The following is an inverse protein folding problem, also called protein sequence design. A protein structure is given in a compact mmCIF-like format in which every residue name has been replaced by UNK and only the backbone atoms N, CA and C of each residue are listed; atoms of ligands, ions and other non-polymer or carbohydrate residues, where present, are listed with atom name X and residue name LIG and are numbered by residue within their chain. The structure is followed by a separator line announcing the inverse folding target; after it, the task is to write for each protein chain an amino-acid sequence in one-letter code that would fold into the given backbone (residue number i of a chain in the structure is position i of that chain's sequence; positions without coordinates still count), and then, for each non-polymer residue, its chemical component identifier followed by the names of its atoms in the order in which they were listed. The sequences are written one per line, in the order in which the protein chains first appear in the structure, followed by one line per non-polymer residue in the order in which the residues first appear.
data_IF_138219295477
#
_entry.id   IF_138219295477
#
_cell.length_a   1.000
_cell.length_b   1.000
_cell.length_c   1.000
_cell.angle_alpha   90.00
_cell.angle_beta   90.00
_cell.angle_gamma   90.00
#
_symmetry.space_group_name_H-M   'P 1'
#
loop_
_entity.id
_entity.type
_entity.pdbx_description
1 polymer ?
#
# COMPACT_ATOMS: atom_id res chain seq x y z
N UNK A 1 -5.11 2.46 27.46
CA UNK A 1 -6.08 2.02 27.01
C UNK A 1 -7.08 2.64 25.86
N UNK A 2 -7.26 3.96 25.79
CA UNK A 2 -8.07 5.15 24.41
C UNK A 2 -7.25 4.39 23.28
N UNK A 3 -6.17 4.66 23.16
CA UNK A 3 -5.16 4.83 21.81
C UNK A 3 -5.05 2.97 21.53
N UNK A 4 -4.80 2.25 22.36
CA UNK A 4 -4.94 0.59 21.94
C UNK A 4 -6.28 0.83 20.94
N UNK A 5 -7.65 0.59 21.46
CA UNK A 5 -8.93 0.53 20.88
C UNK A 5 -8.51 1.94 19.75
N UNK A 6 -8.31 2.88 20.01
CA UNK A 6 -8.18 3.90 18.11
C UNK A 6 -6.70 2.71 17.75
N UNK A 7 -5.96 2.16 17.99
CA UNK A 7 -4.91 1.56 16.71
C UNK A 7 -5.54 0.26 16.27
N UNK A 8 -6.29 -0.13 17.16
CA UNK A 8 -7.38 -1.39 16.27
C UNK A 8 -8.57 -0.75 15.23
N UNK A 9 -9.12 -0.07 16.11
CA UNK A 9 -10.18 0.09 14.93
C UNK A 9 -9.59 0.84 14.00
N UNK A 10 -8.79 1.22 13.81
CA UNK A 10 -8.12 2.49 12.50
C UNK A 10 -7.13 1.29 11.25
N UNK A 11 -6.87 0.05 12.17
CA UNK A 11 -6.46 -1.16 11.45
C UNK A 11 -7.97 -2.04 10.78
N UNK A 12 -8.55 -2.38 11.20
CA UNK A 12 -9.84 -2.59 10.94
C UNK A 12 -10.14 -1.69 9.80
N UNK A 13 -10.60 -0.30 9.85
CA UNK A 13 -10.84 0.39 8.85
C UNK A 13 -9.91 0.33 7.58
N UNK A 14 -8.80 0.33 7.65
CA UNK A 14 -7.53 0.32 6.68
C UNK A 14 -8.25 -1.27 6.13
N UNK A 15 -8.31 -2.12 6.52
CA UNK A 15 -8.67 -3.32 6.25
C UNK A 15 -10.13 -3.41 5.23
N UNK A 16 -11.18 -2.57 5.73
CA UNK A 16 -12.40 -2.32 5.55
C UNK A 16 -12.26 -1.61 4.16
N UNK A 17 -11.28 -0.41 4.28
CA UNK A 17 -11.21 0.65 3.20
C UNK A 17 -10.40 -0.32 1.96
N UNK A 18 -9.34 -1.31 2.43
CA UNK A 18 -8.73 -1.65 1.08
C UNK A 18 -9.19 -3.27 0.54
N UNK A 19 -10.09 -3.43 0.93
CA UNK A 19 -10.45 -4.91 0.56
C UNK A 19 -11.40 -4.84 -0.96
N UNK A 20 -12.41 -3.82 -0.81
CA UNK A 20 -12.94 -3.55 -2.27
C UNK A 20 -12.23 -3.41 -3.48
N UNK A 21 -10.85 -3.24 -3.48
CA UNK A 21 -9.80 -3.49 -4.79
C UNK A 21 -9.61 -4.66 -4.92
N UNK A 22 -9.22 -5.90 -4.40
CA UNK A 22 -9.05 -6.80 -4.77
C UNK A 22 -9.95 -7.41 -5.62
N UNK A 23 -11.15 -7.25 -4.96
CA UNK A 23 -12.72 -7.99 -4.89
C UNK A 23 -13.23 -7.68 -6.45
N UNK A 24 -12.87 -6.19 -6.79
CA UNK A 24 -13.15 -5.65 -8.15
C UNK A 24 -12.52 -5.97 -9.04
N UNK A 25 -11.04 -5.96 -9.23
CA UNK A 25 -10.23 -6.90 -9.64
C UNK A 25 -10.20 -8.12 -9.89
N UNK A 26 -11.00 -8.87 -9.08
CA UNK A 26 -11.05 -10.36 -9.14
C UNK A 26 -12.40 -10.41 -9.91
N UNK A 27 -13.72 -10.14 -9.47
CA UNK A 27 -14.12 -9.76 -10.85
C UNK A 27 -14.12 -9.36 -12.42
N UNK A 28 -13.68 -8.24 -12.08
CA UNK A 28 -12.64 -7.79 -13.28
C UNK A 28 -12.15 -8.81 -14.17
N UNK A 29 -11.22 -9.89 -13.44
CA UNK A 29 -10.51 -10.53 -14.30
C UNK A 29 -11.55 -12.02 -14.86
N UNK A 30 -12.91 -12.29 -13.91
CA UNK A 30 -13.80 -12.79 -14.51
C UNK A 30 -14.29 -12.85 -15.82
N UNK A 31 -13.75 -11.36 -16.35
CA UNK A 31 -14.31 -11.00 -17.94
C UNK A 31 -13.45 -10.87 -18.56
N UNK A 32 -12.34 -10.60 -18.23
CA UNK A 32 -11.07 -10.76 -19.33
C UNK A 32 -9.83 -10.60 -18.49
N UNK A 33 -8.87 -11.60 -19.50
CA UNK A 33 -7.29 -11.77 -18.47
C UNK A 33 -6.70 -11.00 -19.20
N UNK A 34 -6.22 -9.78 -19.06
CA UNK A 34 -5.10 -8.79 -19.04
C UNK A 34 -3.98 -9.30 -18.33
N UNK A 35 -2.61 -9.36 -18.36
CA UNK A 35 -1.54 -9.49 -17.70
C UNK A 35 -1.29 -8.25 -16.98
N UNK A 36 -1.58 -7.55 -16.98
CA UNK A 36 -1.49 -6.16 -16.08
C UNK A 36 -2.90 -6.47 -15.20
N UNK A 37 -3.95 -6.50 -15.76
CA UNK A 37 -4.95 -6.95 -14.35
C UNK A 37 -4.43 -7.46 -13.65
N UNK A 38 -4.09 -8.91 -13.96
CA UNK A 38 -3.31 -10.06 -13.02
C UNK A 38 -2.78 -9.40 -12.23
N UNK A 39 -1.30 -8.79 -12.45
CA UNK A 39 -0.28 -7.92 -11.45
C UNK A 39 -1.02 -7.26 -11.03
N UNK A 40 -2.28 -6.15 -11.10
CA UNK A 40 -2.98 -5.59 -9.92
C UNK A 40 -3.58 -6.61 -9.20
N UNK A 41 -4.42 -7.12 -9.22
CA UNK A 41 -4.60 -7.63 -8.60
C UNK A 41 -3.84 -8.41 -7.36
N UNK A 42 -2.62 -9.14 -8.01
CA UNK A 42 -1.94 -9.49 -6.99
C UNK A 42 -1.10 -9.10 -6.34
N UNK A 43 -1.01 -7.63 -6.27
CA UNK A 43 -0.39 -6.63 -5.83
C UNK A 43 -1.30 -5.94 -4.91
N UNK A 44 -2.57 -5.78 -5.27
CA UNK A 44 -3.60 -5.26 -3.89
C UNK A 44 -3.87 -6.34 -3.47
N UNK A 45 -3.90 -7.69 -3.49
CA UNK A 45 -4.19 -8.71 -2.56
C UNK A 45 -3.55 -8.98 -1.61
N UNK A 46 -1.62 -8.66 -1.95
CA UNK A 46 -0.86 -8.79 -1.14
C UNK A 46 -1.19 -7.51 -0.27
N UNK A 47 -1.00 -6.54 -0.45
CA UNK A 47 -1.01 -5.51 0.00
C UNK A 47 -2.13 -5.67 0.99
N UNK A 48 -3.29 -6.35 0.77
CA UNK A 48 -4.35 -6.30 1.47
C UNK A 48 -4.13 -7.73 2.78
N UNK A 49 -3.57 -8.55 2.21
CA UNK A 49 -3.50 -9.54 3.81
C UNK A 49 -1.69 -8.80 4.36
N UNK A 50 -1.41 -8.06 3.64
CA UNK A 50 -0.11 -7.54 4.93
C UNK A 50 -0.95 -7.10 6.09
N UNK A 51 -2.12 -6.28 5.75
CA UNK A 51 -2.58 -5.24 6.48
C UNK A 51 -3.53 -6.01 7.24
N UNK A 52 -4.21 -6.98 6.77
CA UNK A 52 -5.00 -8.03 7.90
C UNK A 52 -3.98 -8.83 8.68
N UNK A 53 -2.72 -9.17 7.99
CA UNK A 53 -2.03 -9.74 9.31
C UNK A 53 -1.65 -8.82 10.30
N UNK A 54 -1.11 -7.81 9.70
CA UNK A 54 -0.47 -6.46 10.51
C UNK A 54 -2.00 -6.16 11.76
N UNK A 55 -3.46 -6.54 11.69
CA UNK A 55 -4.90 -6.16 12.21
C UNK A 55 -4.67 -7.32 13.00
N UNK A 56 -4.45 -8.61 13.15
CA UNK A 56 -4.69 -9.69 13.62
C UNK A 56 -3.72 -9.76 14.48
N UNK A 57 -2.42 -9.62 14.06
CA UNK A 57 -0.90 -9.52 15.12
C UNK A 57 -1.28 -7.93 16.17
N UNK A 58 -1.64 -6.74 15.48
CA UNK A 58 -2.14 -5.98 16.94
C UNK A 58 -2.73 -6.35 17.89
N UNK A 59 -4.06 -7.19 17.37
CA UNK A 59 -4.91 -7.51 17.89
C UNK A 59 -4.40 -8.66 19.39
N UNK A 60 -3.75 -9.50 18.63
CA UNK A 60 -2.98 -10.43 19.79
C UNK A 60 -2.01 -10.12 20.55
N UNK A 61 -1.22 -9.46 20.25
CA UNK A 61 0.00 -8.54 21.39
C UNK A 61 -0.33 -7.28 21.88
N UNK A 62 -1.99 -6.82 21.61
CA UNK A 62 -2.17 -5.62 22.36
C UNK A 62 -3.08 -6.16 23.26
N UNK A 63 -3.90 -7.63 23.37
CA UNK A 63 -4.40 -8.18 24.55
C UNK A 63 -3.63 -8.55 25.39
N UNK A 64 -4.15 -7.84 27.11
CA UNK A 64 -3.32 -8.09 28.22
C UNK A 64 -3.78 -9.60 28.42
N UNK A 65 -2.15 -10.18 29.00
CA UNK A 65 -2.28 -11.67 29.07
C UNK A 65 -2.28 -12.45 28.06
N UNK A 66 -2.43 -12.30 27.07
CA UNK A 66 -2.04 -13.33 26.22
C UNK A 66 -0.89 -13.71 25.22
N UNK A 67 0.26 -12.82 25.15
CA UNK A 67 1.23 -13.07 25.03
C UNK A 67 2.75 -12.45 26.34
N UNK A 68 3.79 -12.74 26.16
CA UNK A 68 4.72 -12.72 26.70
C UNK A 68 5.64 -11.56 25.79
N UNK A 69 6.69 -11.00 26.79
CA UNK A 69 7.30 -9.74 25.51
C UNK A 69 7.96 -10.80 24.44
N UNK A 70 8.57 -11.95 24.75
CA UNK A 70 9.34 -13.02 23.64
C UNK A 70 8.49 -12.61 22.34
N UNK A 71 7.11 -13.42 22.74
CA UNK A 71 5.99 -14.43 21.90
C UNK A 71 5.50 -12.62 20.88
N UNK A 72 5.88 -11.60 21.98
CA UNK A 72 5.08 -10.38 21.43
C UNK A 72 6.00 -9.51 19.92
N UNK A 73 7.08 -9.38 20.86
CA UNK A 73 8.40 -9.21 19.74
C UNK A 73 8.52 -10.06 18.35
N UNK A 74 8.59 -11.46 18.49
CA UNK A 74 9.00 -12.02 17.71
C UNK A 74 7.34 -12.68 16.93
N UNK A 75 6.19 -12.22 17.22
CA UNK A 75 4.92 -12.19 16.26
C UNK A 75 5.15 -10.67 15.06
N UNK A 76 5.45 -9.12 15.81
CA UNK A 76 5.70 -8.04 15.63
C UNK A 76 6.81 -8.49 14.29
N UNK A 77 7.74 -9.13 14.53
CA UNK A 77 9.47 -9.07 13.53
C UNK A 77 8.51 -9.98 12.23
N UNK A 78 7.66 -11.11 12.24
CA UNK A 78 7.29 -12.15 11.54
C UNK A 78 6.00 -11.15 10.65
N UNK A 79 5.28 -9.86 11.09
CA UNK A 79 4.80 -9.54 10.50
C UNK A 79 4.95 -8.13 10.02
N UNK A 80 6.18 -7.42 10.54
CA UNK A 80 6.76 -6.32 10.21
C UNK A 80 7.71 -7.18 8.19
N UNK A 81 8.44 -8.50 8.59
CA UNK A 81 8.71 -8.84 7.48
C UNK A 81 7.67 -9.81 6.46
N UNK A 82 6.98 -10.05 6.66
CA UNK A 82 5.75 -10.28 6.18
C UNK A 82 5.10 -8.84 5.08
N UNK A 83 4.76 -7.68 5.75
CA UNK A 83 4.36 -6.27 5.13
C UNK A 83 5.62 -5.54 4.21
N UNK A 84 7.12 -5.83 4.65
CA UNK A 84 8.04 -5.74 3.85
C UNK A 84 7.81 -6.34 2.32
N UNK A 85 8.51 -7.38 2.71
CA UNK A 85 8.01 -8.61 2.01
C UNK A 85 6.71 -7.99 0.71
N UNK A 86 5.82 -7.84 1.28
CA UNK A 86 4.94 -7.30 0.22
C UNK A 86 4.51 -5.71 -1.15
N UNK A 87 5.49 -5.18 0.10
CA UNK A 87 5.74 -3.74 -0.35
C UNK A 87 7.06 -3.80 -1.63
N UNK A 88 7.85 -4.83 -1.27
CA UNK A 88 8.61 -5.17 -2.02
C UNK A 88 8.21 -5.69 -3.56
N UNK A 89 7.65 -6.88 -3.11
CA UNK A 89 6.63 -7.48 -4.13
C UNK A 89 5.57 -6.40 -4.68
N UNK A 90 5.08 -5.30 -4.65
CA UNK A 90 4.23 -4.40 -5.21
C UNK A 90 5.26 -3.27 -5.80
N UNK A 91 6.01 -2.91 -5.08
CA UNK A 91 7.13 -2.04 -5.98
C UNK A 91 7.39 -2.81 -7.13
N UNK A 92 8.09 -4.18 -7.11
CA UNK A 92 8.43 -4.80 -8.50
C UNK A 92 7.90 -5.14 -9.53
N UNK A 93 6.46 -5.44 -9.19
CA UNK A 93 5.30 -5.31 -9.91
C UNK A 93 4.86 -4.13 -10.75
N UNK A 94 5.00 -3.18 -9.96
CA UNK A 94 4.91 -1.72 -10.51
C UNK A 94 5.76 -1.36 -11.50
N UNK A 95 7.21 -1.57 -11.30
CA UNK A 95 8.35 -1.38 -11.99
C UNK A 95 8.15 -2.48 -13.48
N UNK A 96 7.91 -3.43 -13.64
CA UNK A 96 7.23 -4.63 -14.85
C UNK A 96 6.27 -3.80 -15.51
N UNK A 97 5.39 -3.38 -14.60
CA UNK A 97 4.23 -2.60 -15.38
C UNK A 97 4.42 -1.62 -16.36
N UNK A 98 5.31 -0.53 -15.91
CA UNK A 98 5.53 0.36 -16.24
C UNK A 98 6.45 0.39 -16.98
N UNK A 99 7.25 -0.92 -17.51
CA UNK A 99 8.18 -1.26 -18.50
C UNK A 99 7.18 -1.91 -19.81
N UNK A 100 6.07 -2.47 -19.19
CA UNK A 100 5.28 -3.20 -20.12
C UNK A 100 3.79 -2.70 -21.04
N UNK A 101 3.62 -1.17 -20.05
CA UNK A 101 2.75 -0.40 -20.68
C UNK A 101 2.95 0.20 -22.01
N UNK A 102 2.09 0.15 -22.94
CA UNK A 102 2.06 0.46 -24.76
C UNK A 102 1.74 1.89 -24.26
N UNK A 103 2.64 2.60 -24.99
CA UNK A 103 2.01 4.08 -25.43
C UNK A 103 0.67 4.37 -25.90
N UNK A 104 0.49 3.25 -26.43
CA UNK A 104 -1.78 3.39 -26.90
C UNK A 104 -2.41 4.20 -26.53
N UNK A 105 -3.84 3.90 -26.88
CA UNK A 105 -4.73 4.90 -26.38
C UNK A 105 -5.47 4.91 -25.57
N UNK A 106 -5.04 5.82 -23.95
CA UNK A 106 -5.43 5.27 -22.95
C UNK A 106 -6.96 5.14 -22.72
N UNK A 107 -7.86 5.50 -23.50
CA UNK A 107 -9.26 5.47 -23.37
C UNK A 107 -9.79 6.74 -22.69
N UNK A 108 -10.74 6.06 -21.83
CA UNK A 108 -11.31 7.16 -21.07
C UNK A 108 -10.50 7.30 -19.47
N UNK A 109 -9.90 8.28 -19.14
CA UNK A 109 -9.26 8.18 -18.16
C UNK A 109 -9.80 8.58 -16.74
N UNK A 110 -10.71 9.29 -16.78
CA UNK A 110 -11.79 9.88 -15.82
C UNK A 110 -12.26 9.27 -14.79
N UNK A 111 -12.30 8.09 -14.98
CA UNK A 111 -12.43 7.26 -13.81
C UNK A 111 -11.85 6.53 -13.22
N UNK A 112 -10.31 6.37 -14.25
CA UNK A 112 -9.25 6.00 -13.12
C UNK A 112 -8.92 7.41 -12.44
N UNK A 113 -8.31 8.86 -12.80
CA UNK A 113 -8.40 9.77 -12.24
C UNK A 113 -9.20 10.14 -10.95
N UNK A 114 -10.57 9.85 -10.62
CA UNK A 114 -11.55 9.93 -9.63
C UNK A 114 -10.87 8.88 -8.71
N UNK A 115 -10.59 7.98 -8.29
CA UNK A 115 -10.46 6.61 -8.09
C UNK A 115 -8.65 7.23 -7.77
N UNK A 116 -7.61 7.10 -8.01
CA UNK A 116 -6.95 7.93 -7.70
C UNK A 116 -6.77 9.07 -6.75
N UNK A 117 -7.29 10.07 -6.95
CA UNK A 117 -7.37 10.89 -5.78
C UNK A 117 -8.51 10.76 -4.76
N UNK A 118 -8.91 9.85 -5.00
CA UNK A 118 -9.94 9.17 -3.76
C UNK A 118 -9.23 8.55 -2.52
N UNK A 119 -8.12 7.87 -3.86
CA UNK A 119 -7.07 6.54 -3.10
C UNK A 119 -5.81 7.41 -2.20
N UNK A 120 -5.58 8.55 -3.10
CA UNK A 120 -4.65 9.69 -2.40
C UNK A 120 -4.84 10.04 -0.90
N UNK A 121 -6.38 10.92 -1.14
CA UNK A 121 -7.06 11.15 -0.03
C UNK A 121 -7.10 10.09 1.03
N UNK A 122 -7.72 9.23 0.90
CA UNK A 122 -7.61 8.27 2.26
C UNK A 122 -6.94 7.68 2.79
N UNK A 123 -5.36 7.28 1.62
CA UNK A 123 -4.28 6.66 2.51
C UNK A 123 -3.19 8.10 2.66
N UNK A 124 -3.54 9.60 2.32
CA UNK A 124 -2.67 9.99 3.15
C UNK A 124 -3.55 10.25 4.65
N UNK A 125 -4.89 10.23 4.67
CA UNK A 125 -5.52 10.39 5.90
C UNK A 125 -5.22 9.18 6.85
N UNK A 126 -4.69 8.00 6.52
CA UNK A 126 -4.38 6.52 7.03
C UNK A 126 -2.99 6.76 7.81
N UNK A 127 -2.00 7.55 6.97
CA UNK A 127 -0.85 7.75 7.03
C UNK A 127 -0.86 8.78 8.19
N UNK A 128 -0.86 9.65 8.21
CA UNK A 128 -1.72 11.07 9.20
C UNK A 128 -2.20 10.55 10.48
N UNK A 129 -2.80 9.15 10.73
CA UNK A 129 -3.78 8.63 11.34
C UNK A 129 -2.79 7.69 11.91
N UNK A 130 -1.50 6.61 11.20
CA UNK A 130 -1.08 5.94 11.97
C UNK A 130 0.32 6.41 12.17
N UNK A 131 0.91 7.57 12.02
CA UNK A 131 1.89 8.71 12.39
C UNK A 131 1.66 8.78 13.61
N UNK A 132 0.74 9.68 14.16
CA UNK A 132 0.32 10.12 15.12
C UNK A 132 0.00 8.99 16.26
N UNK A 133 -0.74 7.89 16.15
CA UNK A 133 -1.01 6.89 16.81
C UNK A 133 0.37 5.94 17.10
N UNK A 134 1.27 6.23 16.45
CA UNK A 134 2.51 5.80 17.00
C UNK A 134 2.98 6.89 17.61
N UNK A 135 3.29 7.69 17.26
CA UNK A 135 3.84 8.67 18.03
C UNK A 135 3.67 8.78 19.87
N UNK A 136 2.11 8.58 19.97
CA UNK A 136 1.11 8.85 21.08
C UNK A 136 1.60 7.50 21.89
N UNK A 137 1.73 6.38 21.20
CA UNK A 137 2.09 4.65 21.87
C UNK A 137 2.83 4.09 20.85
N UNK A 138 4.11 4.23 20.85
CA UNK A 138 5.18 3.88 20.00
C UNK A 138 4.77 2.07 19.62
N UNK A 139 4.21 1.66 18.63
CA UNK A 139 4.57 0.04 17.98
C UNK A 139 5.24 -0.15 16.85
N UNK A 140 5.86 -1.19 16.84
CA UNK A 140 6.63 -1.56 15.37
C UNK A 140 5.42 -1.26 14.32
N UNK A 141 4.35 -2.67 14.51
CA UNK A 141 3.10 -2.80 13.42
C UNK A 141 2.40 -1.58 13.26
N UNK A 142 2.44 -0.41 13.76
CA UNK A 142 1.94 0.82 13.52
C UNK A 142 3.06 1.88 12.64
N UNK A 143 3.81 1.81 13.28
CA UNK A 143 5.22 2.65 12.58
C UNK A 143 5.59 2.15 10.96
N UNK A 144 5.35 0.50 10.64
CA UNK A 144 5.26 0.19 9.56
C UNK A 144 4.32 0.38 8.69
N UNK A 145 2.95 0.54 9.49
CA UNK A 145 1.32 0.59 8.85
C UNK A 145 1.73 2.13 7.80
N UNK A 146 2.40 3.13 8.82
CA UNK A 146 2.24 4.63 8.51
C UNK A 146 3.32 4.27 7.56
N UNK A 147 4.56 3.54 7.03
CA UNK A 147 5.60 3.34 6.23
C UNK A 147 4.43 2.92 4.72
N UNK A 148 3.85 2.10 5.01
CA UNK A 148 2.94 1.76 3.96
C UNK A 148 2.04 2.39 3.29
N UNK A 149 1.42 3.11 4.60
CA UNK A 149 0.10 4.19 4.03
C UNK A 149 0.77 5.46 3.28
N UNK A 150 2.22 6.60 3.40
CA UNK A 150 2.96 6.87 3.35
C UNK A 150 3.29 6.43 1.70
N UNK A 151 3.27 5.38 1.50
CA UNK A 151 3.90 5.08 0.20
C UNK A 151 3.22 4.61 -0.65
N UNK A 152 1.97 4.54 -0.49
CA UNK A 152 0.60 4.26 -0.95
C UNK A 152 0.32 5.85 -1.23
N UNK A 153 0.23 6.37 -0.34
CA UNK A 153 0.06 7.90 -0.45
C UNK A 153 0.63 8.62 -2.06
N UNK A 154 2.28 8.36 -1.81
CA UNK A 154 3.09 8.93 -2.86
C UNK A 154 2.22 8.28 -4.27
N UNK A 155 2.17 7.21 -4.68
CA UNK A 155 1.85 6.42 -5.74
C UNK A 155 0.54 6.79 -5.61
N UNK A 156 -0.31 6.74 -5.21
CA UNK A 156 -1.63 7.63 -5.78
C UNK A 156 -1.62 9.01 -6.15
N UNK A 157 -0.75 9.81 -5.50
CA UNK A 157 -0.25 11.22 -5.94
C UNK A 157 0.67 11.38 -7.06
N UNK A 158 1.41 10.31 -7.54
CA UNK A 158 1.78 10.61 -8.79
C UNK A 158 1.27 10.30 -9.84
N UNK A 159 -0.11 8.95 -9.50
CA UNK A 159 -0.63 8.17 -10.19
C UNK A 159 -1.71 9.23 -10.69
N UNK A 160 -2.22 10.30 -9.65
CA UNK A 160 -3.66 11.73 -10.23
C UNK A 160 -2.70 12.33 -10.64
N UNK A 161 -1.26 12.70 -10.67
CA UNK A 161 -0.72 13.57 -11.50
C UNK A 161 -0.83 13.56 -13.07
N UNK A 162 0.18 12.36 -12.67
CA UNK A 162 -0.06 11.82 -14.35
C UNK A 162 -1.12 11.71 -15.27
N UNK A 163 -2.87 11.10 -14.47
CA UNK A 163 -3.77 11.06 -15.22
C UNK A 163 -4.38 12.50 -15.51
N UNK A 164 -4.34 13.27 -14.86
CA UNK A 164 -4.33 14.77 -14.78
C UNK A 164 -3.52 15.50 -15.98
N UNK A 165 -2.47 14.78 -15.89
CA UNK A 165 -1.47 15.49 -17.38
C UNK A 165 -1.80 15.17 -18.72
N UNK A 166 -2.78 13.62 -18.50
CA UNK A 166 -3.07 12.88 -19.74
C UNK A 166 -4.43 13.68 -20.41
N UNK A 167 -5.41 14.29 -19.35
CA UNK A 167 -6.70 14.85 -19.11
C UNK A 167 -6.75 16.20 -20.13
N UNK A 168 -5.89 16.71 -19.33
CA UNK A 168 -4.83 18.43 -19.90
C UNK A 168 -4.51 18.37 -20.91
N UNK A 169 -3.64 17.25 -20.99
CA UNK A 169 -2.84 17.44 -22.57
C UNK A 169 -2.25 16.10 -23.25
N UNK A 170 -3.78 15.32 -23.92
CA UNK A 170 -3.58 14.46 -24.15
C UNK A 170 -2.18 14.08 -25.53
N UNK A 171 -2.22 13.20 -25.38
CA UNK A 171 -0.68 12.62 -26.46
C UNK A 171 0.35 13.81 -26.14
N UNK A 172 0.77 14.37 -25.05
CA UNK A 172 2.08 15.19 -25.07
C UNK A 172 3.02 13.89 -24.64
N UNK A 173 4.09 14.25 -24.88
CA UNK A 173 5.25 13.37 -24.52
C UNK A 173 5.76 13.37 -22.93
N UNK A 174 5.21 14.63 -22.75
CA UNK A 174 5.05 15.22 -21.13
C UNK A 174 4.82 14.45 -20.28
N UNK A 175 3.13 14.13 -20.66
CA UNK A 175 2.27 13.17 -20.09
C UNK A 175 2.76 11.32 -20.03
N UNK A 176 3.31 10.79 -21.37
CA UNK A 176 4.09 10.28 -20.63
C UNK A 176 4.97 9.59 -19.91
N UNK A 177 6.48 10.20 -20.22
CA UNK A 177 7.41 10.86 -19.22
C UNK A 177 7.32 10.65 -17.68
N UNK A 178 6.16 11.52 -17.38
CA UNK A 178 5.43 12.13 -15.99
C UNK A 178 4.94 10.83 -15.83
N UNK A 179 3.92 10.04 -16.30
CA UNK A 179 3.34 8.69 -15.74
C UNK A 179 4.69 7.52 -15.78
N UNK A 180 5.87 7.81 -17.15
CA UNK A 180 6.61 6.61 -16.64
C UNK A 180 7.92 6.70 -15.74
N UNK A 181 8.03 7.61 -15.72
CA UNK A 181 9.40 8.36 -14.50
C UNK A 181 8.67 8.60 -12.83
N UNK A 182 7.45 8.83 -12.85
CA UNK A 182 6.40 8.83 -11.70
C UNK A 182 6.87 7.32 -11.21
N UNK A 183 6.05 6.80 -11.88
CA UNK A 183 5.76 4.92 -11.68
C UNK A 183 6.91 4.16 -11.16
N UNK A 184 8.53 4.68 -12.19
CA UNK A 184 9.53 3.67 -11.45
C UNK A 184 10.25 4.56 -10.44
N UNK A 185 9.76 6.13 -9.96
CA UNK A 185 10.49 6.76 -8.93
C UNK A 185 10.05 5.72 -7.39
N UNK A 186 8.31 5.84 -7.97
CA UNK A 186 7.70 5.64 -6.78
C UNK A 186 7.95 3.87 -6.39
N UNK A 187 7.91 3.06 -7.49
CA UNK A 187 7.99 1.91 -7.56
C UNK A 187 9.44 1.47 -6.68
N UNK A 188 10.48 2.38 -6.93
CA UNK A 188 11.67 2.07 -6.47
C UNK A 188 11.79 2.33 -4.78
N UNK A 189 11.34 3.45 -4.13
CA UNK A 189 10.82 4.27 -3.36
C UNK A 189 9.94 2.89 -2.01
N UNK A 190 8.53 2.22 -2.56
CA UNK A 190 8.08 1.32 -2.03
C UNK A 190 9.11 0.09 -1.87
N UNK A 191 10.04 -0.30 -2.98
CA UNK A 191 11.13 -1.53 -2.92
C UNK A 191 12.32 -1.04 -1.51
N UNK A 192 12.48 0.25 -1.54
CA UNK A 192 13.05 0.64 -0.77
C UNK A 192 12.89 0.65 0.60
N UNK A 193 11.39 0.85 0.74
CA UNK A 193 10.61 1.05 2.24
C UNK A 193 10.42 -0.38 2.54
N UNK A 194 10.30 -1.24 1.73
CA UNK A 194 10.04 -2.70 1.97
C UNK A 194 11.34 -3.48 2.63
N UNK A 195 12.32 -3.04 1.93
CA UNK A 195 13.76 -3.48 2.30
C UNK A 195 13.78 -3.17 3.56
N UNK A 196 13.86 -2.01 3.86
CA UNK A 196 14.20 -0.93 5.36
C UNK A 196 13.68 -1.74 6.25
N UNK A 197 12.18 -2.04 6.16
CA UNK A 197 11.12 -2.50 7.35
C UNK A 197 11.49 -4.06 7.52
N UNK A 198 12.08 -4.87 6.21
CA UNK A 198 12.34 -6.32 6.72
C UNK A 198 13.89 -6.45 7.51
N UNK A 199 15.01 -5.19 6.82
CA UNK A 199 16.27 -5.10 7.74
C UNK A 199 16.41 -4.63 9.11
N UNK A 200 15.06 -3.77 9.58
CA UNK A 200 14.70 -3.41 10.50
C UNK A 200 14.10 -4.22 11.59
N UNK A 201 13.58 -4.86 10.73
CA UNK A 201 12.64 -5.77 11.95
C UNK A 201 13.33 -6.99 12.29
N UNK A 202 14.78 -7.56 11.36
CA UNK A 202 15.58 -8.46 11.68
C UNK A 202 16.46 -8.06 13.07
N UNK A 203 16.44 -6.93 13.09
CA UNK A 203 17.86 -6.26 13.81
C UNK A 203 17.04 -6.59 15.57
N UNK A 204 15.71 -6.24 15.38
CA UNK A 204 14.60 -5.99 16.73
C UNK A 204 14.80 -7.41 17.80
N UNK A 205 15.20 -8.72 16.75
CA UNK A 205 15.13 -9.85 17.07
C UNK A 205 15.74 -10.65 17.42
#
# INVERSE_FOLDING_TARGET
MRSKKSGSRTLLLSVLMSAPGPLVMGFGLLAGRGSTQIADFVRRSAELLGIIMAFVVYQITTRDGVCDEVQKAKLECITNIFVGAMMCLGGSFMIVLAFLADAGDKGNVIPGLVIALLGAIANTAFWIKYTKLNRAEPNAILLVQARLYRAKSLVDCCVTTALLSVVIAPQSAVSYWLDFAGSVIVALYLVWCGIRTVVEAKKED
#
